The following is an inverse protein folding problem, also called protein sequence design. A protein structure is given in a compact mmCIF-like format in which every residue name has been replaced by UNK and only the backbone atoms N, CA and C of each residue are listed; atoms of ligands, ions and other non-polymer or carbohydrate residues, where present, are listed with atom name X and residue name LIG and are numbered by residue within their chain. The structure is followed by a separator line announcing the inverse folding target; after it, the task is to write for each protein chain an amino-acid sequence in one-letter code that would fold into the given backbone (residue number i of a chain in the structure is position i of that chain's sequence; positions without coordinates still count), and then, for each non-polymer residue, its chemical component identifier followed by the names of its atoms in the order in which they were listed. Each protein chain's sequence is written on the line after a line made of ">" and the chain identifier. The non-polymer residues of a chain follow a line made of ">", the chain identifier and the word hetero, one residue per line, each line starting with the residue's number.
data_IF_962656055879
#
_entry.id   IF_962656055879
#
_cell.length_a   1.000
_cell.length_b   1.000
_cell.length_c   1.000
_cell.angle_alpha   90.00
_cell.angle_beta   90.00
_cell.angle_gamma   90.00
#
_symmetry.space_group_name_H-M   'P 1'
#
loop_
_entity.id
_entity.type
_entity.pdbx_description
1 polymer ?
#
# COMPACT_ATOMS: atom_id res chain seq x y z
N UNK A 1 6.15 4.53 -15.99
CA UNK A 1 5.20 3.74 -16.94
C UNK A 1 6.13 3.81 -18.20
N UNK A 2 6.22 4.94 -19.16
CA UNK A 2 6.63 4.53 -20.53
C UNK A 2 7.86 3.33 -20.09
N UNK A 3 8.96 3.47 -19.82
CA UNK A 3 9.85 2.56 -19.35
C UNK A 3 9.75 1.25 -19.30
N UNK A 4 8.82 1.35 -18.55
CA UNK A 4 8.35 -0.23 -18.29
C UNK A 4 7.30 -0.63 -19.27
N UNK A 5 6.56 0.11 -19.93
CA UNK A 5 5.46 -0.41 -21.63
C UNK A 5 6.62 -0.70 -22.43
N UNK A 6 7.74 0.39 -22.42
CA UNK A 6 8.83 -0.30 -23.33
C UNK A 6 9.34 -1.40 -23.39
N UNK A 7 9.83 -1.78 -22.35
CA UNK A 7 10.90 -3.21 -21.46
C UNK A 7 9.96 -4.32 -21.92
N UNK A 8 8.64 -4.01 -20.90
CA UNK A 8 7.16 -5.25 -21.45
C UNK A 8 7.33 -5.37 -23.13
N UNK A 9 7.46 -4.69 -24.19
CA UNK A 9 7.27 -4.57 -25.57
C UNK A 9 8.13 -5.49 -26.30
N UNK A 10 9.92 -5.09 -25.61
CA UNK A 10 10.63 -5.79 -26.28
C UNK A 10 11.19 -7.04 -25.36
N UNK A 11 10.39 -7.21 -24.63
CA UNK A 11 10.60 -8.72 -23.62
C UNK A 11 9.30 -9.17 -24.75
N UNK A 12 8.11 -9.21 -24.86
CA UNK A 12 7.56 -9.81 -25.92
C UNK A 12 8.09 -9.84 -27.47
N UNK A 13 7.96 -8.85 -28.04
CA UNK A 13 9.02 -8.97 -29.18
C UNK A 13 10.53 -10.31 -29.41
N UNK A 14 11.26 -10.48 -27.85
CA UNK A 14 11.71 -11.52 -27.86
C UNK A 14 11.12 -12.97 -27.49
N UNK A 15 9.74 -12.65 -27.59
CA UNK A 15 8.73 -14.13 -27.31
C UNK A 15 8.31 -14.50 -25.88
N UNK A 16 8.90 -13.63 -24.81
CA UNK A 16 8.73 -14.14 -24.01
C UNK A 16 6.98 -13.85 -23.44
N UNK A 17 6.23 -14.44 -22.91
CA UNK A 17 4.67 -14.08 -22.25
C UNK A 17 5.08 -13.25 -20.71
N UNK A 18 4.45 -12.05 -21.28
CA UNK A 18 4.62 -11.34 -20.37
C UNK A 18 3.30 -11.08 -19.59
N UNK A 19 3.19 -10.98 -18.03
CA UNK A 19 1.96 -10.97 -17.29
C UNK A 19 3.14 -9.64 -16.54
N UNK A 20 2.06 -8.47 -17.31
CA UNK A 20 2.85 -6.96 -16.89
C UNK A 20 1.15 -6.53 -15.54
N UNK A 21 1.84 -6.32 -14.09
CA UNK A 21 0.75 -5.78 -13.60
C UNK A 21 1.01 -4.39 -12.90
N UNK A 22 0.26 -3.85 -13.38
CA UNK A 22 0.12 -2.70 -12.31
C UNK A 22 -0.99 -1.68 -11.93
N UNK A 23 -0.42 -1.65 -10.23
CA UNK A 23 -2.14 -1.17 -9.52
C UNK A 23 -2.31 0.31 -9.10
N UNK A 24 -3.34 0.20 -8.71
CA UNK A 24 -3.59 2.14 -8.67
C UNK A 24 -4.18 1.44 -6.97
N UNK A 25 -3.51 2.26 -6.30
CA UNK A 25 -3.40 2.63 -4.84
C UNK A 25 -4.97 3.53 -4.80
N UNK A 26 -6.02 2.98 -4.30
CA UNK A 26 -7.71 3.87 -4.12
C UNK A 26 -7.97 4.31 -3.15
N UNK A 27 -7.14 4.14 -1.86
CA UNK A 27 -7.14 4.36 -0.87
C UNK A 27 -6.17 4.72 -0.24
N UNK A 28 -5.93 6.34 0.48
CA UNK A 28 -4.95 6.72 0.42
C UNK A 28 -5.26 8.19 1.23
N UNK A 29 -4.54 8.53 2.32
CA UNK A 29 -4.39 9.71 3.50
C UNK A 29 -4.82 10.99 2.30
N UNK A 30 -4.21 10.92 1.26
CA UNK A 30 -4.15 12.23 0.36
C UNK A 30 -5.37 12.44 -0.12
N UNK A 31 -6.21 11.04 -0.54
CA UNK A 31 -7.37 10.65 -1.57
C UNK A 31 -8.54 11.35 -0.39
N UNK A 32 -8.62 10.56 0.63
CA UNK A 32 -9.52 11.02 2.04
C UNK A 32 -9.50 12.46 2.43
N UNK A 33 -8.38 12.86 2.09
CA UNK A 33 -8.40 14.62 2.63
C UNK A 33 -8.94 15.27 1.57
N UNK A 34 -8.92 15.12 -0.26
CA UNK A 34 -9.27 15.43 -1.07
C UNK A 34 -10.67 15.30 -1.53
N UNK A 35 -10.97 14.07 -0.68
CA UNK A 35 -12.54 13.79 -0.76
C UNK A 35 -13.64 15.29 0.29
N UNK A 36 -12.54 15.01 1.68
CA UNK A 36 -13.12 16.16 2.75
C UNK A 36 -13.42 17.33 1.68
N UNK A 37 -12.31 17.64 1.61
CA UNK A 37 -12.28 19.14 0.93
C UNK A 37 -13.07 19.32 -0.34
N UNK A 38 -13.15 18.45 -1.04
CA UNK A 38 -14.25 18.43 -2.18
C UNK A 38 -15.63 18.02 -1.96
N UNK A 39 -16.17 17.99 -1.00
CA UNK A 39 -17.36 17.51 -0.20
C UNK A 39 -17.80 16.22 -0.81
N UNK A 40 -17.04 15.12 -1.37
CA UNK A 40 -17.41 14.12 -1.88
C UNK A 40 -16.90 12.85 -1.24
N UNK A 41 -16.98 11.65 -1.72
CA UNK A 41 -16.19 10.21 -1.66
C UNK A 41 -14.88 10.08 -2.01
N UNK A 42 -14.16 9.29 -1.02
CA UNK A 42 -12.45 8.67 -1.62
C UNK A 42 -12.68 7.35 -2.79
N UNK A 43 -13.77 7.33 -3.06
CA UNK A 43 -13.74 6.37 -3.98
C UNK A 43 -13.96 6.98 -5.13
N UNK A 44 -15.30 8.03 -5.20
CA UNK A 44 -15.17 9.27 -6.33
C UNK A 44 -14.21 9.53 -6.86
N UNK A 45 -13.22 10.26 -5.79
CA UNK A 45 -12.19 11.11 -6.41
C UNK A 45 -11.21 9.85 -6.70
N UNK A 46 -10.94 8.80 -6.20
CA UNK A 46 -10.06 7.43 -7.13
C UNK A 46 -10.44 7.45 -8.07
N UNK A 47 -11.61 7.13 -8.31
CA UNK A 47 -12.45 6.67 -9.62
C UNK A 47 -11.94 7.86 -11.18
N UNK A 48 -12.11 9.19 -10.41
CA UNK A 48 -12.05 10.31 -11.41
C UNK A 48 -10.10 9.82 -12.03
N UNK A 49 -9.50 10.20 -10.97
CA UNK A 49 -8.33 10.05 -11.47
C UNK A 49 -7.72 8.89 -11.81
N UNK A 50 -8.26 7.88 -11.77
CA UNK A 50 -7.83 6.34 -12.81
C UNK A 50 -8.43 6.85 -13.93
N UNK A 51 -9.59 6.98 -14.22
CA UNK A 51 -9.93 7.31 -15.51
C UNK A 51 -8.95 8.38 -16.28
N UNK A 52 -9.10 9.48 -15.59
CA UNK A 52 -7.74 9.87 -16.18
C UNK A 52 -6.27 9.77 -16.49
N UNK A 53 -6.26 9.12 -15.91
CA UNK A 53 -5.03 8.68 -15.05
C UNK A 53 -4.56 7.66 -16.55
N UNK A 54 -5.73 6.33 -16.92
CA UNK A 54 -5.74 5.71 -18.04
C UNK A 54 -6.11 6.04 -19.09
N UNK A 55 -6.58 7.85 -19.72
CA UNK A 55 -6.99 8.01 -20.65
C UNK A 55 -5.46 8.96 -20.39
N UNK A 56 -4.16 9.31 -19.82
CA UNK A 56 -3.57 9.90 -19.91
C UNK A 56 -2.24 8.63 -20.82
N UNK A 57 -2.25 7.80 -19.85
CA UNK A 57 -1.72 5.89 -20.70
C UNK A 57 -2.08 6.00 -22.48
N UNK A 58 -3.27 6.04 -22.63
CA UNK A 58 -3.85 5.76 -23.60
C UNK A 58 -2.94 6.79 -24.72
N UNK A 59 -3.25 8.01 -24.24
CA UNK A 59 -3.11 9.23 -25.15
C UNK A 59 -1.40 9.40 -25.83
N UNK A 60 -0.21 8.87 -24.91
CA UNK A 60 0.82 8.21 -24.83
C UNK A 60 1.55 6.82 -25.52
N UNK A 61 0.49 6.50 -26.11
CA UNK A 61 0.69 4.68 -26.58
C UNK A 61 1.30 4.00 -25.22
N UNK A 62 1.02 4.03 -24.36
CA UNK A 62 1.21 2.94 -23.24
C UNK A 62 -0.03 2.26 -23.06
N UNK A 63 0.49 0.54 -23.22
CA UNK A 63 -0.53 -0.52 -23.59
C UNK A 63 -1.23 -0.52 -21.96
N UNK A 64 -2.23 -1.30 -21.57
CA UNK A 64 -2.77 -1.30 -20.59
C UNK A 64 -2.03 -2.49 -19.84
N UNK A 65 -2.06 -2.58 -18.76
CA UNK A 65 -1.53 -3.80 -17.94
C UNK A 65 -2.17 -5.04 -18.21
N UNK A 66 -1.82 -5.89 -18.10
CA UNK A 66 -2.69 -7.11 -17.53
C UNK A 66 -3.17 -7.29 -16.93
N UNK A 67 -2.89 -6.86 -15.51
CA UNK A 67 -4.45 -6.61 -14.49
C UNK A 67 -3.63 -5.10 -13.92
N UNK A 68 -4.76 -4.38 -13.41
CA UNK A 68 -5.09 -3.46 -12.70
C UNK A 68 -5.62 -3.21 -11.16
N UNK A 69 -5.01 -4.16 -10.27
CA UNK A 69 -5.64 -4.11 -8.99
C UNK A 69 -5.88 -2.68 -8.03
N UNK A 70 -6.85 -3.03 -7.88
CA UNK A 70 -7.10 -2.17 -6.62
C UNK A 70 -7.20 -2.12 -5.28
N UNK A 71 -6.74 -1.50 -4.24
CA UNK A 71 -6.31 -1.55 -2.67
C UNK A 71 -7.52 -2.06 -2.01
N UNK A 72 -9.01 -1.36 -2.43
CA UNK A 72 -9.90 -1.56 -2.18
C UNK A 72 -10.62 -2.61 -2.41
N UNK A 73 -10.00 -3.46 -3.28
CA UNK A 73 -10.79 -5.06 -4.04
C UNK A 73 -9.50 -6.18 -3.22
N UNK A 74 -8.67 -5.77 -2.43
CA UNK A 74 -7.92 -6.49 -1.92
C UNK A 74 -7.77 -6.62 -0.31
N UNK A 75 -8.84 -6.47 0.19
CA UNK A 75 -8.72 -5.91 1.55
C UNK A 75 -8.72 -7.22 2.39
N UNK A 76 -9.17 -8.40 2.09
CA UNK A 76 -9.51 -9.70 2.30
C UNK A 76 -8.05 -10.28 2.03
N UNK A 77 -7.19 -10.37 1.36
CA UNK A 77 -6.22 -11.11 1.06
C UNK A 77 -5.22 -10.12 1.70
N UNK A 78 -5.38 -9.11 2.24
CA UNK A 78 -4.49 -7.98 3.00
C UNK A 78 -4.73 -8.78 4.65
N UNK A 79 -5.94 -9.05 4.94
CA UNK A 79 -6.30 -9.85 6.09
C UNK A 79 -5.40 -10.95 6.72
N UNK A 80 -5.52 -11.32 5.29
CA UNK A 80 -5.25 -12.75 5.71
C UNK A 80 -3.28 -12.53 6.05
N UNK A 81 -2.86 -11.78 5.16
CA UNK A 81 -1.27 -12.12 4.94
C UNK A 81 -0.88 -11.37 6.34
N UNK A 82 -1.46 -10.08 7.39
CA UNK A 82 -1.76 -9.80 8.47
C UNK A 82 -1.67 -10.86 9.23
N UNK A 83 -3.03 -11.95 9.01
CA UNK A 83 -2.41 -12.33 10.29
C UNK A 83 -1.63 -13.52 10.47
N UNK A 84 -1.21 -14.19 9.04
CA UNK A 84 -0.13 -15.08 8.76
C UNK A 84 1.11 -14.15 9.33
N UNK A 85 1.63 -12.59 9.28
CA UNK A 85 2.09 -12.19 10.01
C UNK A 85 2.80 -12.00 11.57
N UNK A 86 1.33 -12.02 12.25
CA UNK A 86 1.04 -11.92 13.48
C UNK A 86 1.51 -13.42 14.03
N UNK A 87 0.95 -14.78 13.54
CA UNK A 87 0.79 -16.44 13.89
C UNK A 87 2.69 -16.50 13.21
N UNK A 88 3.29 -15.52 12.87
CA UNK A 88 5.00 -15.87 12.50
C UNK A 88 5.37 -15.21 13.32
N UNK A 89 4.76 -14.53 14.08
CA UNK A 89 5.42 -13.39 15.26
C UNK A 89 6.01 -12.58 14.22
N UNK A 90 5.85 -11.69 13.36
CA UNK A 90 6.45 -11.15 12.60
C UNK A 90 5.49 -9.77 12.45
N UNK A 91 4.61 -9.38 12.95
CA UNK A 91 3.42 -8.49 13.12
C UNK A 91 2.76 -8.58 14.94
N UNK A 92 2.51 -7.36 15.00
CA UNK A 92 1.75 -8.13 16.44
C UNK A 92 0.32 -6.54 16.38
N UNK A 93 -0.50 -6.62 17.05
CA UNK A 93 -2.18 -5.61 17.47
C UNK A 93 -1.32 -4.56 18.60
N UNK A 94 -1.56 -3.69 18.68
CA UNK A 94 -1.48 -2.56 19.30
C UNK A 94 -2.72 -1.70 19.56
N UNK A 95 -3.64 -2.09 20.22
CA UNK A 95 -5.05 -1.15 20.37
C UNK A 95 -5.92 -1.00 19.19
N UNK A 96 -5.82 -2.06 18.51
CA UNK A 96 -6.68 -2.29 16.96
C UNK A 96 -5.09 -1.42 15.77
N UNK A 97 -4.00 -1.16 16.02
CA UNK A 97 -3.22 -0.94 15.47
C UNK A 97 -2.25 -1.76 14.95
N UNK A 98 -1.91 -2.39 13.60
CA UNK A 98 -1.20 -3.87 13.70
C UNK A 98 0.10 -3.26 12.95
N UNK A 99 1.36 -3.68 13.41
CA UNK A 99 2.85 -3.05 13.22
C UNK A 99 3.51 -4.40 12.56
N UNK A 100 4.31 -4.01 11.65
CA UNK A 100 5.27 -4.73 11.44
C UNK A 100 6.52 -4.75 12.11
N UNK A 101 7.00 -5.70 12.73
CA UNK A 101 8.21 -5.95 13.75
C UNK A 101 9.50 -6.12 12.71
N UNK A 102 10.29 -4.95 12.17
CA UNK A 102 11.39 -4.86 11.37
C UNK A 102 12.41 -5.37 11.39
N UNK A 103 12.95 -5.12 12.95
CA UNK A 103 14.14 -5.53 13.79
C UNK A 103 13.84 -7.12 13.20
N UNK A 104 13.04 -7.76 13.73
CA UNK A 104 12.98 -9.60 13.41
C UNK A 104 12.98 -10.12 12.17
N UNK A 105 13.01 -9.27 11.13
CA UNK A 105 13.38 -9.95 9.54
C UNK A 105 14.81 -9.46 9.60
N UNK A 106 15.97 -10.54 10.03
CA UNK A 106 16.98 -10.34 9.56
C UNK A 106 17.62 -9.53 8.36
N UNK A 107 17.18 -10.00 7.44
CA UNK A 107 17.45 -9.15 6.04
C UNK A 107 16.96 -8.26 5.43
N UNK A 108 16.02 -7.54 6.39
CA UNK A 108 15.76 -5.93 6.48
C UNK A 108 16.64 -5.38 5.99
N UNK A 109 16.69 -4.48 4.88
CA UNK A 109 17.66 -3.13 4.19
C UNK A 109 18.73 -4.19 3.39
N UNK A 110 18.82 -5.27 3.19
CA UNK A 110 19.89 -6.21 2.24
C UNK A 110 19.39 -5.50 1.04
N UNK A 111 18.17 -5.80 0.51
CA UNK A 111 17.61 -4.81 -0.92
C UNK A 111 18.07 -3.68 -1.10
N UNK A 112 17.46 -2.75 -0.41
CA UNK A 112 17.96 -1.18 -0.24
C UNK A 112 19.46 -1.02 0.22
N UNK A 113 20.21 -2.20 0.17
CA UNK A 113 21.67 -1.78 0.77
C UNK A 113 21.51 -0.68 2.09
N UNK A 114 20.64 -0.47 2.85
CA UNK A 114 20.81 0.38 4.21
C UNK A 114 21.12 -0.73 5.50
N UNK A 115 21.83 -0.27 6.57
CA UNK A 115 21.75 -0.40 7.35
C UNK A 115 20.80 -0.06 8.41
N UNK A 116 19.90 -0.98 8.54
CA UNK A 116 18.55 -1.06 9.95
C UNK A 116 19.39 -0.27 11.11
N UNK A 117 20.41 0.02 11.31
CA UNK A 117 21.07 0.85 12.93
C UNK A 117 21.00 2.62 11.98
N UNK A 118 21.05 2.64 11.01
CA UNK A 118 21.56 3.77 10.70
C UNK A 118 20.44 4.63 10.13
N UNK A 119 19.35 3.74 10.10
CA UNK A 119 17.77 4.30 10.14
C UNK A 119 17.44 5.26 10.90
N UNK A 120 17.69 6.61 10.90
CA UNK A 120 16.80 7.18 11.63
C UNK A 120 15.54 6.95 11.83
N UNK A 121 14.48 6.84 12.83
CA UNK A 121 12.70 6.41 13.04
C UNK A 121 12.63 8.14 12.95
N UNK A 122 11.90 8.27 12.00
CA UNK A 122 10.73 9.71 11.71
C UNK A 122 11.34 10.14 10.83
N UNK A 123 11.96 10.49 9.25
CA UNK A 123 12.21 11.19 8.63
C UNK A 123 10.78 11.71 8.26
N UNK A 124 9.79 11.22 8.57
CA UNK A 124 8.39 11.60 7.47
C UNK A 124 7.52 12.33 8.89
N UNK A 125 7.70 13.72 8.25
CA UNK A 125 6.90 14.73 9.68
C UNK A 125 5.35 14.27 9.77
N UNK A 126 5.55 12.88 9.26
CA UNK A 126 3.53 12.71 9.30
C UNK A 126 3.82 11.93 10.80
N UNK A 127 3.29 12.75 11.81
CA UNK A 127 2.83 12.05 13.02
C UNK A 127 1.56 11.29 12.32
N UNK A 128 1.48 9.65 12.39
CA UNK A 128 0.81 8.49 12.43
C UNK A 128 0.17 8.36 14.20
N UNK A 129 -1.32 8.68 14.43
CA UNK A 129 -1.91 8.24 15.54
C UNK A 129 -1.26 6.82 16.28
N UNK A 130 -0.67 6.83 17.34
CA UNK A 130 -0.24 5.64 17.81
C UNK A 130 0.93 5.54 17.33
N UNK A 131 1.67 6.55 17.16
CA UNK A 131 3.30 5.85 17.49
C UNK A 131 3.92 5.91 18.38
N UNK A 132 3.13 5.93 20.11
CA UNK A 132 3.63 6.10 21.48
C UNK A 132 3.52 4.47 21.30
N UNK A 133 2.67 3.43 20.65
CA UNK A 133 2.14 2.22 20.86
C UNK A 133 3.44 1.02 20.32
N UNK A 134 4.04 1.73 19.53
CA UNK A 134 5.08 1.18 18.92
C UNK A 134 6.52 0.43 20.08
N UNK A 135 5.94 -1.00 19.67
CA UNK A 135 7.42 -2.12 20.26
C UNK A 135 9.12 -1.53 19.43
N UNK A 136 9.18 -0.82 18.54
CA UNK A 136 10.45 -0.30 17.45
C UNK A 136 9.98 1.42 17.17
N UNK A 137 10.55 2.12 17.23
CA UNK A 137 10.53 3.11 15.96
C UNK A 137 10.46 2.83 14.70
N UNK A 138 11.48 1.45 14.49
CA UNK A 138 11.12 1.38 12.95
C UNK A 138 9.94 0.29 12.69
N UNK A 139 9.37 0.10 13.26
CA UNK A 139 8.30 -0.50 13.36
C UNK A 139 7.15 0.26 12.27
N UNK A 140 6.47 -0.36 11.25
CA UNK A 140 5.51 0.17 10.23
C UNK A 140 4.21 -0.28 10.51
N UNK A 141 3.23 0.41 10.13
CA UNK A 141 2.02 0.38 10.44
C UNK A 141 1.31 -0.58 9.02
N UNK A 142 0.65 -1.85 9.47
CA UNK A 142 0.14 -2.81 8.70
C UNK A 142 -1.67 -2.22 8.63
N UNK A 143 -1.87 -2.11 9.66
CA UNK A 143 -3.44 -1.87 9.99
C UNK A 143 -3.84 -0.32 10.74
N UNK A 144 -4.73 0.10 10.08
CA UNK A 144 -5.03 1.68 10.89
C UNK A 144 -6.57 1.31 11.62
N UNK A 145 -6.68 1.54 12.43
CA UNK A 145 -7.89 1.97 13.03
C UNK A 145 -8.57 3.33 12.24
N UNK A 146 -10.39 3.07 12.20
CA UNK A 146 -10.56 3.95 11.29
C UNK A 146 -10.85 5.33 12.38
N UNK A 147 -10.84 6.39 11.25
CA UNK A 147 -11.15 7.84 12.04
C UNK A 147 -12.48 8.12 11.05
N UNK A 148 -13.34 9.02 11.94
CA UNK A 148 -14.31 9.94 11.41
C UNK A 148 -14.06 10.85 10.09
N UNK A 149 -14.93 10.11 9.06
CA UNK A 149 -15.37 10.42 7.60
C UNK A 149 -14.13 9.14 6.77
N UNK A 150 -13.34 8.42 7.39
CA UNK A 150 -12.35 7.67 6.68
C UNK A 150 -13.29 6.51 6.05
N UNK A 151 -12.83 6.00 4.82
CA UNK A 151 -13.43 4.58 4.67
C UNK A 151 -12.78 3.88 5.39
N UNK A 152 -13.70 2.52 5.99
CA UNK A 152 -12.86 1.30 6.90
C UNK A 152 -13.91 0.11 6.39
N UNK A 153 -13.28 -1.14 6.65
CA UNK A 153 -13.16 -2.10 6.59
C UNK A 153 -13.33 -3.35 7.90
N UNK A 154 -13.83 -4.09 8.08
CA UNK A 154 -14.19 -4.62 9.32
C UNK A 154 -12.76 -5.88 9.45
N UNK A 155 -12.07 -6.04 10.23
CA UNK A 155 -10.72 -6.80 10.95
C UNK A 155 -10.97 -7.62 12.25
N UNK A 156 -10.58 -8.32 12.19
CA UNK A 156 -10.20 -8.81 13.75
C UNK A 156 -9.51 -8.18 14.93
N UNK A 157 -8.73 -7.03 14.43
CA UNK A 157 -8.43 -6.23 14.98
C UNK A 157 -9.20 -4.84 15.63
N UNK A 158 -9.86 -4.37 14.54
CA UNK A 158 -10.49 -3.11 14.48
C UNK A 158 -11.05 -2.59 13.57
N UNK A 159 -12.31 -2.19 12.91
CA UNK A 159 -12.78 -1.27 12.08
C UNK A 159 -11.59 -0.24 11.17
N UNK A 160 -11.52 -0.31 10.51
CA UNK A 160 -9.89 0.50 9.85
C UNK A 160 -9.81 0.11 8.33
N UNK A 161 -8.63 0.21 7.86
CA UNK A 161 -7.76 0.55 6.61
C UNK A 161 -6.54 -0.19 7.11
N UNK A 162 -5.76 -0.55 5.05
CA UNK A 162 -4.66 -1.14 4.99
C UNK A 162 -3.63 -0.07 5.60
N UNK A 163 -2.49 -0.31 5.52
CA UNK A 163 -1.26 0.67 5.66
C UNK A 163 -0.48 0.43 4.50
N UNK A 164 0.23 1.75 3.58
CA UNK A 164 0.54 1.71 2.30
C UNK A 164 1.46 0.25 2.30
N UNK A 165 2.13 -0.37 3.18
CA UNK A 165 3.37 -1.70 2.73
C UNK A 165 2.78 -2.76 2.55
N UNK A 166 1.28 -2.98 3.16
CA UNK A 166 0.44 -4.02 2.94
C UNK A 166 -0.05 -4.08 1.77
N UNK A 167 -0.62 -3.40 1.16
CA UNK A 167 -1.33 -3.35 -0.13
C UNK A 167 -0.19 -3.06 -1.22
N UNK A 168 0.55 -2.94 -1.41
CA UNK A 168 1.80 -3.68 -2.36
C UNK A 168 2.20 -5.05 -2.34
N UNK A 169 2.01 -5.23 -1.06
CA UNK A 169 2.96 -7.01 -0.97
C UNK A 169 1.21 -7.75 -1.41
N UNK A 170 0.10 -7.38 -1.47
CA UNK A 170 -0.92 -8.30 -1.90
C UNK A 170 -1.41 -8.49 -3.47
N UNK A 171 -1.32 -6.78 -3.49
CA UNK A 171 -1.52 -6.46 -5.04
C UNK A 171 -0.47 -7.15 -6.21
#
# INVERSE_FOLDING_TARGET
>A
MIIFDTFRRYLEYKGYDVNYVSNFTDVDDKIIKKAIEEGTTAEEISQRYIKECKKDMHDLNIEPATTHPLATQEIDGMIEMIKTLIDKGYAYDADGTVYYRTRKFKDYGKLSKKNIDDLEAGHRDIKVAGEESKEDPLDFVLWKPKKEGEPSWPSPWSDGRPGWHIECSVM
#
